data_IF_221143587852
#
_entry.id   IF_221143587852
#
_cell.length_a   1.000
_cell.length_b   1.000
_cell.length_c   1.000
_cell.angle_alpha   90.00
_cell.angle_beta   90.00
_cell.angle_gamma   90.00
#
_symmetry.space_group_name_H-M   'P 1'
#
loop_
_entity.id
_entity.type
_entity.pdbx_description
1 polymer ?
#
# COMPACT_ATOMS: atom_id res chain seq x y z
N UNK A 1 3.08 6.23 0.09
CA UNK A 1 2.56 4.57 0.39
C UNK A 1 3.48 4.66 1.44
N UNK A 2 2.71 3.97 2.95
CA UNK A 2 3.47 3.40 4.49
C UNK A 2 3.18 2.46 4.40
N UNK A 3 4.33 1.75 4.93
CA UNK A 3 3.73 0.34 5.69
C UNK A 3 2.73 0.51 7.16
N UNK A 4 1.67 -0.16 6.89
CA UNK A 4 0.42 -0.87 7.47
C UNK A 4 0.57 -2.02 8.54
N UNK A 5 1.23 -3.09 7.59
CA UNK A 5 1.12 -4.20 8.60
C UNK A 5 2.74 -4.83 8.28
N UNK A 6 3.49 -4.85 9.12
CA UNK A 6 4.71 -6.02 8.89
C UNK A 6 4.12 -7.74 9.23
N UNK A 7 4.98 -8.51 8.36
CA UNK A 7 4.13 -9.78 8.75
C UNK A 7 5.20 -10.43 8.82
N UNK A 8 5.64 -11.37 10.02
CA UNK A 8 6.96 -11.78 10.30
C UNK A 8 6.66 -13.14 9.95
N UNK A 9 8.10 -13.89 9.11
CA UNK A 9 7.51 -14.94 8.97
C UNK A 9 8.94 -15.92 9.52
N UNK A 10 8.27 -16.45 10.49
CA UNK A 10 9.17 -18.28 11.20
C UNK A 10 10.30 -17.40 12.30
N UNK A 11 11.21 -17.27 12.26
CA UNK A 11 12.56 -16.94 12.83
C UNK A 11 12.34 -15.19 12.82
N UNK A 12 12.24 -14.92 11.86
CA UNK A 12 11.56 -13.36 11.90
C UNK A 12 11.06 -12.40 13.33
N UNK A 13 10.19 -13.12 13.91
CA UNK A 13 9.55 -13.08 15.37
C UNK A 13 10.40 -12.29 16.25
N UNK A 14 11.51 -13.20 16.17
CA UNK A 14 13.03 -13.05 17.21
C UNK A 14 13.54 -11.35 16.64
N UNK A 15 13.09 -10.20 15.77
CA UNK A 15 13.24 -8.85 15.46
C UNK A 15 12.43 -8.25 15.90
N UNK A 16 11.04 -8.50 16.42
CA UNK A 16 10.13 -7.57 16.96
C UNK A 16 10.44 -6.75 18.58
N UNK A 17 11.30 -7.56 19.13
CA UNK A 17 11.60 -6.65 19.98
C UNK A 17 12.88 -5.85 19.89
N UNK A 18 13.56 -5.70 18.89
CA UNK A 18 14.66 -4.34 18.37
C UNK A 18 13.69 -3.89 17.66
N UNK A 19 12.51 -3.85 17.03
CA UNK A 19 11.92 -3.35 16.09
C UNK A 19 11.28 -2.25 17.42
N UNK A 20 10.37 -3.06 18.07
CA UNK A 20 10.38 -1.67 19.38
C UNK A 20 10.95 -0.85 19.72
N UNK A 21 12.14 -1.50 20.19
CA UNK A 21 13.21 -0.77 20.74
C UNK A 21 14.00 0.50 19.72
N UNK A 22 13.99 0.53 18.68
CA UNK A 22 14.66 1.14 17.43
C UNK A 22 12.93 2.36 17.38
N UNK A 23 11.77 1.94 17.70
CA UNK A 23 10.80 2.51 17.20
C UNK A 23 10.78 3.62 18.69
N UNK A 24 11.22 3.06 19.72
CA UNK A 24 10.90 3.91 20.80
C UNK A 24 12.10 5.54 20.79
N UNK A 25 13.33 5.06 19.92
CA UNK A 25 13.92 6.32 19.99
C UNK A 25 13.58 7.53 19.06
N UNK A 26 12.66 7.47 18.49
CA UNK A 26 11.91 7.99 16.83
C UNK A 26 11.64 9.26 17.88
N UNK A 27 12.11 10.62 17.72
CA UNK A 27 11.18 12.37 17.99
C UNK A 27 10.56 12.70 16.98
N UNK A 28 9.61 12.72 17.95
CA UNK A 28 8.11 13.40 18.04
C UNK A 28 8.31 14.79 18.18
N UNK A 29 7.69 15.63 16.85
CA UNK A 29 7.97 17.06 16.95
C UNK A 29 7.28 17.52 15.43
N UNK A 30 7.70 18.81 15.79
CA UNK A 30 7.02 20.01 14.47
C UNK A 30 8.31 19.83 13.67
N UNK A 31 7.89 19.63 12.06
CA UNK A 31 8.75 18.89 11.08
C UNK A 31 9.69 19.82 10.87
N UNK A 32 9.60 21.27 11.34
CA UNK A 32 10.70 22.08 10.72
C UNK A 32 11.57 22.07 12.29
N UNK A 33 11.76 21.25 13.53
CA UNK A 33 12.61 21.00 14.16
C UNK A 33 13.30 20.28 14.35
N UNK A 34 14.97 20.40 14.22
CA UNK A 34 15.82 19.39 14.26
C UNK A 34 15.91 17.99 14.63
N UNK A 35 16.19 17.17 13.83
CA UNK A 35 16.09 15.86 13.67
C UNK A 35 14.68 15.08 14.70
N UNK A 36 13.36 15.88 14.04
CA UNK A 36 12.29 15.30 14.05
C UNK A 36 11.89 14.34 12.76
N UNK A 37 11.36 12.92 13.53
CA UNK A 37 11.55 11.57 12.83
C UNK A 37 10.00 11.68 12.37
N UNK A 38 9.12 11.75 13.47
CA UNK A 38 7.44 12.15 13.46
C UNK A 38 6.72 13.21 13.78
N UNK A 39 5.98 13.94 12.42
CA UNK A 39 5.41 15.16 12.50
C UNK A 39 4.24 14.76 13.03
N UNK A 40 2.94 15.83 12.88
CA UNK A 40 2.11 15.70 13.62
C UNK A 40 0.95 15.05 12.61
N UNK A 41 -0.17 14.83 12.51
CA UNK A 41 -1.08 13.90 11.68
C UNK A 41 -1.86 15.38 10.95
N UNK A 42 -2.63 15.00 9.89
CA UNK A 42 -2.92 16.37 9.51
C UNK A 42 -4.10 17.31 10.25
N UNK A 43 -5.18 16.77 11.19
CA UNK A 43 -5.70 17.15 11.95
C UNK A 43 -6.43 16.73 13.20
N UNK A 44 -7.16 17.47 13.95
CA UNK A 44 -7.11 17.12 15.37
C UNK A 44 -8.87 15.96 14.90
N UNK A 45 -9.26 15.78 13.89
CA UNK A 45 -10.20 14.53 13.85
C UNK A 45 -9.60 13.36 12.94
N UNK A 46 -8.28 13.87 12.41
CA UNK A 46 -6.74 12.22 12.39
C UNK A 46 -6.81 12.14 13.48
N UNK A 47 -6.43 12.44 14.46
CA UNK A 47 -5.93 12.18 15.47
C UNK A 47 -6.71 11.53 16.59
N UNK A 48 -8.04 11.99 16.17
CA UNK A 48 -9.15 11.20 16.95
C UNK A 48 -9.07 10.04 16.50
N UNK A 49 -9.22 9.88 15.54
CA UNK A 49 -9.25 8.67 14.09
C UNK A 49 -8.20 7.86 15.13
N UNK A 50 -6.86 8.02 14.47
CA UNK A 50 -5.76 7.50 15.11
C UNK A 50 -5.96 6.51 16.45
N UNK A 51 -5.90 7.41 17.58
CA UNK A 51 -6.32 7.53 18.48
C UNK A 51 -7.76 6.22 19.34
N UNK A 52 -8.97 6.30 18.11
CA UNK A 52 -9.77 5.91 17.81
C UNK A 52 -9.58 4.02 17.77
N UNK A 53 -8.49 3.84 16.80
CA UNK A 53 -8.29 3.17 16.16
C UNK A 53 -7.45 2.10 16.90
N UNK A 54 -6.21 2.65 17.43
CA UNK A 54 -5.46 2.56 18.37
C UNK A 54 -5.98 1.40 19.95
N UNK A 55 -7.14 2.42 20.21
CA UNK A 55 -8.34 1.96 21.10
C UNK A 55 -8.72 0.40 20.52
N UNK A 56 -9.24 0.35 19.25
CA UNK A 56 -9.90 -0.97 19.27
C UNK A 56 -8.94 -2.06 19.14
N UNK A 57 -8.15 -1.87 18.66
CA UNK A 57 -6.50 -2.80 18.68
C UNK A 57 -6.64 -3.95 20.04
N UNK A 58 -6.49 -2.68 21.26
CA UNK A 58 -6.68 -3.20 22.67
C UNK A 58 -7.79 -4.14 22.58
N UNK A 59 -9.24 -3.29 22.60
CA UNK A 59 -10.13 -3.94 23.19
C UNK A 59 -10.30 -5.29 21.93
N UNK A 60 -9.75 -5.50 20.64
CA UNK A 60 -9.88 -7.01 20.17
C UNK A 60 -9.12 -7.50 20.20
N UNK A 61 -8.36 -7.41 21.48
CA UNK A 61 -7.03 -8.05 22.26
C UNK A 61 -5.64 -8.76 21.26
N UNK A 62 -5.34 -7.42 20.04
CA UNK A 62 -3.47 -6.94 19.75
C UNK A 62 -3.06 -6.67 21.10
N UNK A 63 -2.19 -7.31 21.36
CA UNK A 63 -0.59 -6.55 22.07
C UNK A 63 -0.05 -5.72 21.88
N UNK A 64 -0.13 -4.56 22.60
CA UNK A 64 -0.08 -3.25 22.90
C UNK A 64 1.69 -3.38 23.30
N UNK A 65 3.04 -3.22 22.02
CA UNK A 65 3.93 -3.37 22.41
C UNK A 65 4.84 -1.82 22.93
N UNK A 66 4.13 -1.23 22.07
CA UNK A 66 4.61 0.24 22.34
C UNK A 66 3.41 1.50 21.77
N UNK A 67 3.32 2.62 23.01
CA UNK A 67 1.80 3.44 23.34
C UNK A 67 2.40 4.46 22.87
N UNK A 68 2.04 5.23 21.97
CA UNK A 68 1.96 6.25 21.21
C UNK A 68 0.93 7.60 20.88
N UNK A 69 -0.13 7.35 22.35
CA UNK A 69 -1.00 7.74 22.09
C UNK A 69 -0.75 9.10 22.86
N UNK A 70 0.35 9.28 24.16
CA UNK A 70 0.11 10.11 24.92
C UNK A 70 0.99 11.09 24.85
N UNK A 71 1.79 11.16 23.38
CA UNK A 71 2.73 11.95 23.54
C UNK A 71 2.32 13.62 23.80
N UNK A 72 3.31 13.80 24.32
CA UNK A 72 3.16 15.65 24.54
C UNK A 72 4.40 16.59 23.79
N UNK A 73 4.56 17.16 23.03
CA UNK A 73 5.70 18.24 22.14
C UNK A 73 5.45 19.35 23.13
N UNK A 74 6.81 19.68 23.70
CA UNK A 74 7.07 20.96 24.53
C UNK A 74 6.57 21.99 23.33
N UNK A 75 6.41 23.13 23.67
CA UNK A 75 6.06 23.74 22.64
C UNK A 75 4.58 24.27 21.85
N UNK A 76 4.22 22.92 21.25
CA UNK A 76 3.11 22.44 20.64
C UNK A 76 1.82 21.93 20.89
N UNK A 77 1.80 22.05 22.60
CA UNK A 77 0.41 21.13 23.18
C UNK A 77 -0.55 20.55 22.70
N UNK A 78 -1.33 21.99 22.03
CA UNK A 78 -2.55 21.83 21.19
C UNK A 78 -2.06 20.89 19.96
N UNK A 79 -1.11 20.52 19.30
CA UNK A 79 -0.83 20.02 18.53
C UNK A 79 -1.20 18.28 17.86
N UNK A 80 -1.22 18.25 17.22
CA UNK A 80 -2.03 17.26 16.29
C UNK A 80 -1.05 15.52 16.60
N UNK A 81 0.01 15.81 17.49
CA UNK A 81 0.81 14.48 17.58
C UNK A 81 0.43 13.32 17.83
N UNK A 82 0.81 12.34 17.57
CA UNK A 82 0.95 10.80 17.79
C UNK A 82 2.12 10.11 18.10
N UNK A 83 2.67 9.37 18.65
CA UNK A 83 3.55 8.66 18.62
C UNK A 83 4.21 7.13 18.44
N UNK A 84 5.22 6.68 18.02
CA UNK A 84 5.18 5.24 17.66
C UNK A 84 4.28 4.31 18.07
N UNK A 85 3.28 3.80 17.70
CA UNK A 85 2.74 2.65 17.92
C UNK A 85 2.69 1.78 17.35
N UNK A 86 2.92 0.52 18.06
CA UNK A 86 3.51 -1.21 17.81
C UNK A 86 2.20 -2.06 18.29
N UNK A 87 1.62 -2.91 17.31
CA UNK A 87 0.73 -3.59 17.71
C UNK A 87 1.59 -5.67 17.42
N UNK A 88 1.62 -6.32 18.16
CA UNK A 88 1.54 -8.03 17.80
C UNK A 88 0.33 -8.47 18.08
N UNK A 89 0.02 -9.91 17.79
CA UNK A 89 -0.51 -10.75 17.56
C UNK A 89 -1.72 -9.93 16.66
N UNK A 90 -2.26 -9.34 15.87
CA UNK A 90 -3.01 -9.08 15.33
C UNK A 90 -3.04 -9.76 14.22
N UNK A 91 -4.35 -9.94 14.28
CA UNK A 91 -5.55 -10.91 13.15
C UNK A 91 -6.55 -10.20 11.97
N UNK A 92 -6.86 -11.01 11.10
CA UNK A 92 -7.59 -10.37 9.53
C UNK A 92 -8.85 -9.48 10.42
N UNK A 93 -9.25 -9.54 11.32
CA UNK A 93 -10.77 -9.76 11.58
C UNK A 93 -10.69 -8.54 12.39
N UNK A 94 -9.95 -8.07 12.59
CA UNK A 94 -9.35 -6.49 13.71
C UNK A 94 -9.64 -5.59 13.10
N UNK A 95 -10.11 -4.42 13.61
CA UNK A 95 -10.24 -2.70 12.35
C UNK A 95 -8.53 -2.47 12.55
N UNK A 96 -7.74 -2.60 13.32
CA UNK A 96 -6.33 -2.33 12.54
C UNK A 96 -5.66 -2.94 11.73
N UNK A 97 -6.39 -3.76 10.84
CA UNK A 97 -5.85 -4.67 10.04
C UNK A 97 -6.62 -4.35 8.80
N UNK A 98 -7.97 -4.39 9.15
CA UNK A 98 -9.20 -4.11 7.84
C UNK A 98 -8.91 -2.42 7.12
N UNK A 99 -8.51 -1.18 8.21
CA UNK A 99 -9.08 0.09 8.27
C UNK A 99 -7.58 0.19 7.64
N UNK A 100 -7.22 1.48 7.14
CA UNK A 100 -6.14 2.20 7.13
C UNK A 100 -6.07 3.35 7.93
N UNK A 101 -5.30 2.84 8.66
CA UNK A 101 -5.02 4.10 10.06
C UNK A 101 -4.58 5.18 9.54
N UNK A 102 -3.72 5.63 9.01
CA UNK A 102 -3.25 6.80 8.21
C UNK A 102 -2.26 7.67 9.61
N UNK A 103 -1.75 7.24 10.28
CA UNK A 103 -0.78 7.35 11.68
C UNK A 103 0.23 6.58 11.67
N UNK A 104 1.18 6.77 12.72
CA UNK A 104 2.48 6.33 12.86
C UNK A 104 2.15 4.93 13.80
N UNK A 105 1.18 4.16 13.10
CA UNK A 105 0.87 2.29 13.86
C UNK A 105 1.49 1.25 13.26
N UNK A 106 2.26 0.53 13.81
CA UNK A 106 2.15 -0.95 12.86
C UNK A 106 1.73 -1.90 13.58
N UNK A 107 0.98 -2.55 12.81
CA UNK A 107 0.47 -3.87 13.14
C UNK A 107 1.33 -4.74 12.89
N UNK A 108 1.84 -6.20 13.42
CA UNK A 108 2.45 -7.56 13.62
C UNK A 108 1.91 -8.09 13.18
N UNK A 109 1.75 -9.45 12.52
CA UNK A 109 1.03 -10.30 12.31
C UNK A 109 2.16 -11.60 11.90
N UNK A 110 2.25 -12.53 12.65
CA UNK A 110 3.39 -13.72 12.71
C UNK A 110 2.83 -14.93 11.54
N UNK A 111 3.27 -15.28 11.22
CA UNK A 111 2.69 -16.51 10.39
C UNK A 111 4.30 -17.55 10.03
N UNK A 112 4.18 -18.72 10.47
CA UNK A 112 5.21 -19.75 10.04
C UNK A 112 6.54 -19.83 8.80
N UNK A 113 5.62 -19.50 7.69
CA UNK A 113 6.04 -19.88 6.28
C UNK A 113 5.52 -19.07 5.13
N UNK A 114 6.93 -18.85 4.00
CA UNK A 114 6.02 -17.78 2.87
C UNK A 114 4.75 -18.50 2.14
N UNK A 115 4.57 -19.31 2.09
CA UNK A 115 2.63 -19.60 1.94
C UNK A 115 1.69 -19.01 2.43
N UNK A 116 1.92 -19.11 3.92
CA UNK A 116 0.58 -18.48 4.34
C UNK A 116 1.00 -17.14 4.50
N UNK A 117 2.14 -16.41 4.34
CA UNK A 117 2.49 -14.62 4.16
C UNK A 117 2.01 -14.55 2.75
N UNK A 118 2.12 -15.34 1.64
CA UNK A 118 1.45 -14.95 0.48
C UNK A 118 0.00 -15.34 0.37
N UNK A 119 -0.57 -16.17 0.93
CA UNK A 119 -2.00 -16.34 1.05
C UNK A 119 -2.59 -15.17 1.85
N UNK A 120 -1.83 -14.75 2.72
CA UNK A 120 -2.47 -13.71 3.71
C UNK A 120 -3.08 -12.30 3.13
N UNK A 121 -1.75 -11.98 2.26
CA UNK A 121 -1.37 -10.85 1.38
C UNK A 121 -2.54 -10.94 0.58
N UNK A 122 -2.45 -11.93 -0.51
CA UNK A 122 -3.61 -12.70 -1.55
C UNK A 122 -4.90 -12.01 -1.05
N UNK A 123 -4.82 -12.19 0.11
CA UNK A 123 -6.62 -12.35 0.46
C UNK A 123 -6.94 -11.14 1.44
N UNK A 124 -6.28 -9.84 1.48
CA UNK A 124 -6.68 -8.62 1.68
C UNK A 124 -7.09 -8.14 0.64
N UNK A 125 -8.38 -7.12 0.80
CA UNK A 125 -9.37 -6.60 -0.33
C UNK A 125 -7.97 -5.52 -0.98
N UNK A 126 -6.66 -5.22 0.11
CA UNK A 126 -6.21 -3.80 -0.92
C UNK A 126 -4.91 -4.65 -1.33
N UNK A 127 -4.75 -4.09 -2.59
CA UNK A 127 -3.00 -4.51 -3.25
C UNK A 127 -2.12 -3.62 -3.90
N UNK A 128 -1.87 -2.20 -3.02
CA UNK A 128 -1.05 -1.13 -3.52
C UNK A 128 0.29 -1.47 -3.55
N UNK A 129 0.89 -2.15 -2.88
CA UNK A 129 2.10 -2.58 -2.66
C UNK A 129 2.74 -3.43 -1.69
N UNK A 130 3.93 -3.98 -1.96
CA UNK A 130 4.43 -4.68 -1.10
C UNK A 130 6.45 -5.25 -0.88
N UNK A 131 6.63 -4.94 0.16
CA UNK A 131 8.11 -5.13 0.32
C UNK A 131 8.54 -6.64 1.31
N UNK A 132 8.93 -7.45 0.23
CA UNK A 132 10.26 -8.41 0.76
C UNK A 132 11.41 -8.30 1.30
N UNK A 133 11.37 -8.80 2.53
CA UNK A 133 12.90 -8.63 2.84
C UNK A 133 13.61 -10.47 3.15
N UNK A 134 14.62 -10.41 1.85
CA UNK A 134 15.50 -11.69 2.19
C UNK A 134 16.82 -11.81 1.46
N UNK A 135 17.65 -12.91 1.86
CA UNK A 135 18.90 -12.82 0.84
C UNK A 135 18.94 -13.96 0.08
N UNK A 136 17.62 -14.82 -0.32
CA UNK A 136 17.11 -15.76 -0.82
C UNK A 136 16.62 -15.28 -2.20
N UNK A 137 17.44 -15.55 -3.21
CA UNK A 137 17.23 -15.56 -5.21
C UNK A 137 15.82 -15.97 -5.08
N UNK A 138 16.14 -17.30 -4.61
CA UNK A 138 14.72 -18.27 -4.54
C UNK A 138 13.28 -18.17 -4.34
N UNK A 139 13.56 -17.44 -2.83
CA UNK A 139 12.64 -16.86 -2.13
C UNK A 139 11.66 -15.56 -3.16
N UNK A 140 12.90 -14.79 -3.40
CA UNK A 140 12.43 -13.60 -3.72
C UNK A 140 11.56 -13.69 -5.35
N UNK A 141 12.18 -14.82 -5.95
CA UNK A 141 11.42 -15.00 -7.26
C UNK A 141 9.89 -15.87 -6.95
N UNK A 142 10.26 -16.36 -6.58
CA UNK A 142 8.96 -17.36 -5.74
C UNK A 142 7.66 -16.09 -5.24
N UNK A 143 8.01 -15.22 -4.81
CA UNK A 143 7.35 -14.43 -3.92
C UNK A 143 6.65 -13.22 -5.31
N UNK A 144 7.54 -12.88 -5.54
CA UNK A 144 7.31 -12.53 -6.78
C UNK A 144 5.93 -12.62 -7.88
N UNK A 145 6.56 -13.98 -7.99
CA UNK A 145 5.41 -14.77 -8.83
C UNK A 145 4.06 -15.22 -8.38
N UNK A 146 3.99 -14.82 -7.33
CA UNK A 146 3.00 -15.55 -6.26
C UNK A 146 2.58 -14.22 -5.81
N UNK A 147 2.80 -13.43 -5.27
CA UNK A 147 1.89 -12.07 -4.85
C UNK A 147 1.31 -11.33 -5.93
N UNK A 148 0.31 -11.49 -5.81
CA UNK A 148 -1.31 -10.54 -6.33
C UNK A 148 -1.02 -9.25 -5.73
N UNK A 149 -0.35 -8.11 -6.20
CA UNK A 149 -0.19 -6.84 -5.81
C UNK A 149 0.41 -6.16 -6.92
N UNK A 150 0.25 -4.84 -6.81
CA UNK A 150 0.70 -3.87 -7.78
C UNK A 150 1.44 -3.63 -7.73
N UNK A 151 2.32 -3.26 -7.06
CA UNK A 151 3.61 -2.82 -6.48
C UNK A 151 4.57 -3.72 -5.71
N UNK A 152 6.04 -4.34 -5.85
CA UNK A 152 6.51 -5.32 -5.39
C UNK A 152 8.14 -4.63 -5.21
N UNK A 153 8.35 -4.75 -3.99
CA UNK A 153 9.53 -4.60 -3.52
C UNK A 153 10.63 -5.83 -3.24
N UNK A 154 11.62 -6.05 -3.44
CA UNK A 154 12.35 -6.75 -2.81
C UNK A 154 13.49 -6.04 -2.59
N UNK A 155 13.57 -6.48 -0.61
CA UNK A 155 15.08 -5.71 -0.14
C UNK A 155 14.62 -4.20 -0.22
N UNK A 156 13.70 -3.33 -0.63
CA UNK A 156 12.69 -2.28 -0.70
C UNK A 156 11.56 -1.75 0.09
N UNK A 157 11.51 -1.20 1.56
CA UNK A 157 10.27 -1.08 2.14
C UNK A 157 9.35 -0.52 1.50
N UNK A 158 9.56 0.35 0.88
CA UNK A 158 8.37 0.97 -0.27
C UNK A 158 8.76 1.10 -1.76
N UNK A 159 8.01 0.26 -2.44
CA UNK A 159 8.43 -0.04 -3.48
C UNK A 159 7.50 1.10 -5.10
N UNK A 160 7.78 2.24 -4.68
CA UNK A 160 7.29 3.51 -5.26
C UNK A 160 8.13 3.51 -6.93
N UNK A 161 7.71 3.11 -7.72
CA UNK A 161 8.46 3.41 -9.16
C UNK A 161 9.28 4.09 -9.46
N UNK A 162 9.96 4.64 -10.02
CA UNK A 162 10.44 6.07 -10.51
C UNK A 162 9.92 6.57 -12.04
N UNK A 163 9.52 8.03 -12.29
CA UNK A 163 8.80 8.02 -12.76
C UNK A 163 8.12 8.00 -14.63
N UNK A 164 9.44 6.92 -15.11
CA UNK A 164 9.29 6.35 -16.21
C UNK A 164 8.49 5.14 -16.05
N UNK A 165 7.73 4.59 -15.09
CA UNK A 165 7.01 3.19 -14.90
C UNK A 165 5.77 3.75 -14.25
N UNK A 166 4.79 3.24 -14.68
CA UNK A 166 3.31 3.45 -14.21
C UNK A 166 3.35 3.05 -12.84
N UNK A 167 2.82 4.12 -11.75
CA UNK A 167 2.09 3.59 -10.50
C UNK A 167 1.38 2.28 -10.80
N UNK A 168 1.40 1.34 -10.78
CA UNK A 168 0.32 0.55 -10.10
C UNK A 168 -0.35 -0.22 -8.70
N UNK A 169 -1.96 -0.73 -8.97
CA UNK A 169 -1.81 -0.71 -7.97
C UNK A 169 -2.91 -2.40 -8.40
N UNK A 170 -3.15 -2.88 -6.97
CA UNK A 170 -4.30 -3.97 -7.87
C UNK A 170 -5.38 -4.13 -6.44
N UNK A 171 -6.70 -4.70 -7.05
CA UNK A 171 -7.88 -5.00 -5.95
C UNK A 171 -8.32 -3.42 -5.57
N UNK A 172 -8.65 -3.14 -4.39
CA UNK A 172 -9.51 -2.01 -3.65
C UNK A 172 -8.61 -0.67 -4.08
N UNK A 173 -7.37 -1.00 -3.86
CA UNK A 173 -6.24 -0.10 -3.78
C UNK A 173 -6.33 0.61 -5.14
N UNK A 174 -6.87 0.72 -6.74
CA UNK A 174 -6.79 1.09 -7.80
C UNK A 174 -8.16 1.10 -8.14
N UNK A 175 -8.50 2.55 -9.15
CA UNK A 175 -9.48 2.78 -9.70
C UNK A 175 -9.53 2.17 -11.46
N UNK A 176 -9.75 2.15 -12.01
CA UNK A 176 -9.51 1.97 -13.53
C UNK A 176 -8.13 0.86 -13.49
N UNK A 177 -7.28 0.77 -15.14
CA UNK A 177 -6.26 -0.08 -15.65
C UNK A 177 -5.28 0.77 -15.47
N UNK A 178 -4.91 1.61 -15.72
CA UNK A 178 -4.29 2.33 -16.65
C UNK A 178 -3.63 3.46 -15.56
N UNK A 179 -2.53 3.62 -15.65
CA UNK A 179 -1.76 4.62 -14.30
C UNK A 179 -0.96 6.10 -15.33
N UNK A 180 -1.75 7.04 -14.62
CA UNK A 180 -1.51 8.91 -14.75
C UNK A 180 -0.36 8.99 -15.10
N UNK A 181 1.02 8.38 -15.51
CA UNK A 181 2.38 8.17 -15.79
C UNK A 181 2.76 7.65 -16.14
N UNK A 182 4.52 7.09 -16.42
CA UNK A 182 5.11 6.27 -17.51
C UNK A 182 4.19 6.13 -18.97
N UNK A 183 4.93 4.86 -19.06
CA UNK A 183 4.01 4.37 -20.67
C UNK A 183 2.59 5.05 -21.02
N UNK A 184 1.91 4.31 -19.65
CA UNK A 184 0.61 4.20 -20.05
C UNK A 184 -0.51 5.72 -20.04
N UNK A 185 0.60 6.55 -19.44
CA UNK A 185 -0.28 8.21 -19.47
C UNK A 185 -0.43 8.42 -20.75
N UNK A 186 0.07 8.02 -21.97
CA UNK A 186 -0.77 8.41 -22.85
C UNK A 186 -2.13 7.93 -22.81
N UNK A 187 -2.20 6.76 -22.94
CA UNK A 187 -3.47 6.15 -22.91
C UNK A 187 -4.12 6.75 -21.85
N UNK A 188 -3.83 7.15 -21.11
CA UNK A 188 -4.54 7.40 -19.67
C UNK A 188 -5.45 9.05 -19.57
N UNK A 189 -4.62 9.67 -20.73
CA UNK A 189 -4.96 10.90 -20.99
C UNK A 189 -5.70 11.14 -22.45
N UNK A 190 -6.23 10.11 -23.35
CA UNK A 190 -6.49 10.00 -24.25
C UNK A 190 -7.15 9.36 -24.84
N UNK A 191 -8.01 9.22 -25.95
CA UNK A 191 -9.36 8.49 -26.08
C UNK A 191 -9.37 7.96 -27.78
N UNK A 192 -9.26 6.66 -27.70
CA UNK A 192 -8.57 5.96 -28.84
C UNK A 192 -10.42 5.95 -29.69
N UNK A 193 -10.48 6.41 -31.04
CA UNK A 193 -11.79 6.50 -31.72
C UNK A 193 -11.34 6.16 -32.95
N UNK A 194 -12.31 4.85 -33.55
CA UNK A 194 -12.05 4.12 -34.70
C UNK A 194 -12.82 4.38 -35.60
N UNK A 195 -11.91 4.77 -36.66
CA UNK A 195 -12.59 5.71 -37.81
C UNK A 195 -12.60 3.77 -39.19
N UNK A 196 -13.97 3.90 -39.66
CA UNK A 196 -13.74 3.14 -41.02
C UNK A 196 -13.89 3.81 -41.96
N UNK A 197 -13.57 3.89 -42.54
CA UNK A 197 -14.79 4.68 -44.45
C UNK A 197 -14.26 3.69 -45.44
N UNK A 198 -14.96 4.24 -46.62
CA UNK A 198 -15.09 3.53 -47.78
C UNK A 198 -15.07 4.50 -48.89
N UNK A 199 -14.52 5.30 -49.96
CA UNK A 199 -14.87 5.62 -50.74
C UNK A 199 -15.31 5.37 -51.51
N UNK A 200 -16.48 5.11 -52.51
CA UNK A 200 -16.50 4.58 -53.92
C UNK A 200 -16.14 5.51 -55.17
N UNK A 201 -15.50 5.65 -55.87
CA UNK A 201 -15.14 5.91 -57.14
C UNK A 201 -16.93 6.33 -57.79
N UNK A 202 -17.00 7.43 -58.96
CA UNK A 202 -18.29 7.44 -59.32
C UNK A 202 -18.73 6.96 -60.58
N UNK A 203 -18.62 5.47 -60.20
CA UNK A 203 -19.22 4.98 -60.82
C UNK A 203 -21.12 4.51 -60.87
N UNK A 204 -21.85 4.72 -61.83
CA UNK A 204 -23.08 4.91 -61.85
C UNK A 204 -23.75 3.58 -61.58
N UNK A 205 -22.89 2.53 -60.88
CA UNK A 205 -24.03 1.24 -60.12
C UNK A 205 -24.13 1.01 -58.70
N UNK A 206 -25.72 1.18 -58.65
CA UNK A 206 -25.69 1.17 -57.74
C UNK A 206 -26.01 -0.39 -57.26
N UNK A 207 -24.77 -0.91 -57.07
CA UNK A 207 -24.60 -2.31 -56.53
C UNK A 207 -24.98 -2.57 -55.06
N UNK A 208 -25.69 -2.83 -54.54
CA UNK A 208 -26.21 -3.47 -52.95
C UNK A 208 -25.03 -3.34 -51.89
N UNK A 209 -25.09 -2.92 -50.64
CA UNK A 209 -24.47 -2.60 -49.47
C UNK A 209 -23.19 -3.98 -49.29
N UNK A 210 -22.25 -3.68 -49.58
CA UNK A 210 -21.32 -5.40 -49.50
C UNK A 210 -21.26 -5.21 -48.05
N UNK A 211 -21.90 -5.46 -46.72
CA UNK A 211 -21.14 -5.67 -45.60
C UNK A 211 -20.14 -6.93 -45.22
N UNK A 212 -19.63 -7.67 -45.80
CA UNK A 212 -18.63 -8.36 -46.07
C UNK A 212 -17.38 -8.23 -45.81
N UNK A 213 -16.38 -8.16 -44.91
CA UNK A 213 -15.46 -8.16 -44.18
C UNK A 213 -14.17 -8.99 -44.96
N UNK A 214 -13.83 -8.77 -46.42
CA UNK A 214 -12.96 -9.93 -46.59
C UNK A 214 -11.08 -9.56 -45.99
N UNK A 215 -11.12 -10.97 -44.89
CA UNK A 215 -9.63 -10.90 -44.21
C UNK A 215 -9.22 -11.84 -45.47
N UNK A 216 -8.27 -11.09 -46.01
CA UNK A 216 -7.23 -11.42 -47.09
C UNK A 216 -5.85 -11.24 -46.69
#
# INVERSE_FOLDING_TARGET
MALSVAVMVGDSKQWIQELVEKAKTLKVNAGHEPNTDIGPVISKRAKARVIDLINSGVEQGAELLLDGRNVQVQGYESGNFVGATIFSGVNTDMRIYKEEIFGPVLSIICVDTLDEAIALINANPFGNGVGLFTQSGAIARTFQNLIDIGQVGINIPIPVPVPFFSFTGSRGSKLGDLGPYGKQAVQFYTQTKTITSRWFEDSHEVGGVNTTISLR
#
